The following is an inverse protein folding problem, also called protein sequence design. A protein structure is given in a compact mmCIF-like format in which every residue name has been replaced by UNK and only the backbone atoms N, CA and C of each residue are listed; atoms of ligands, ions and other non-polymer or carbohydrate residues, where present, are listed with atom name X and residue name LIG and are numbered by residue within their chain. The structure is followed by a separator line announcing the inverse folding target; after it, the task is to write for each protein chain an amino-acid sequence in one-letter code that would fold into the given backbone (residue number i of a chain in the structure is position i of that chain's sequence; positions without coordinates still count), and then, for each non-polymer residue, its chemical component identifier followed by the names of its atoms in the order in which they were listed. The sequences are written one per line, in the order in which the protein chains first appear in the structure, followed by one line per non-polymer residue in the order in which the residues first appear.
data_IF_520535646799
#
_entry.id   IF_520535646799
#
_cell.length_a   1.000
_cell.length_b   1.000
_cell.length_c   1.000
_cell.angle_alpha   90.00
_cell.angle_beta   90.00
_cell.angle_gamma   90.00
#
_symmetry.space_group_name_H-M   'P 1'
#
loop_
_entity.id
_entity.type
_entity.pdbx_description
1 polymer ?
#
# COMPACT_ATOMS: atom_id res chain seq x y z
N UNK A 1 29.12 35.37 5.23
CA UNK A 1 29.54 34.82 4.32
C UNK A 1 29.29 33.42 3.77
N UNK A 2 29.01 33.52 3.11
CA UNK A 2 27.28 32.66 2.58
C UNK A 2 27.61 30.94 2.41
N UNK A 3 26.77 30.30 3.17
CA UNK A 3 26.36 29.10 3.18
C UNK A 3 25.87 28.37 1.86
N UNK A 4 26.08 28.18 1.14
CA UNK A 4 25.47 27.09 -0.15
C UNK A 4 24.24 27.06 0.08
N UNK A 5 23.27 28.01 -0.47
CA UNK A 5 22.02 27.85 -0.81
C UNK A 5 21.50 26.80 -1.82
N UNK A 6 21.60 25.70 -1.89
CA UNK A 6 21.97 24.73 -2.87
C UNK A 6 20.12 24.90 -3.47
N UNK A 7 19.87 24.91 -4.53
CA UNK A 7 18.86 24.82 -4.97
C UNK A 7 17.56 23.51 -4.96
N UNK A 8 17.07 23.42 -4.08
CA UNK A 8 16.00 22.43 -4.40
C UNK A 8 15.04 22.11 -5.06
N UNK A 9 14.69 21.23 -5.95
CA UNK A 9 13.72 20.46 -6.58
C UNK A 9 13.01 19.44 -6.13
N UNK A 10 11.68 19.26 -6.71
CA UNK A 10 10.73 18.44 -6.21
C UNK A 10 10.46 17.51 -7.28
N UNK A 11 10.80 16.45 -6.74
CA UNK A 11 10.13 15.01 -8.11
C UNK A 11 8.47 15.28 -7.69
N UNK A 12 7.54 15.40 -9.50
CA UNK A 12 6.38 15.47 -9.07
C UNK A 12 5.81 14.51 -9.85
N UNK A 13 6.81 14.04 -10.76
CA UNK A 13 6.66 12.63 -11.26
C UNK A 13 7.92 11.59 -11.38
N UNK A 14 7.08 10.40 -11.41
CA UNK A 14 7.97 8.99 -11.71
C UNK A 14 7.41 8.31 -11.98
N UNK A 15 8.00 7.31 -12.60
CA UNK A 15 7.65 5.81 -13.52
C UNK A 15 8.79 4.71 -13.47
N UNK A 16 8.05 3.84 -12.39
CA UNK A 16 9.06 2.60 -12.61
C UNK A 16 9.21 2.09 -14.52
N UNK A 17 10.41 2.28 -14.48
CA UNK A 17 10.74 1.63 -15.67
C UNK A 17 11.47 0.52 -14.98
N UNK A 18 10.71 -1.06 -15.79
CA UNK A 18 11.34 -2.29 -15.10
C UNK A 18 13.37 -2.29 -16.43
N UNK A 19 13.83 -3.10 -15.42
CA UNK A 19 13.82 -4.11 -14.16
C UNK A 19 14.61 -3.24 -13.42
N UNK A 20 14.89 -1.87 -13.16
CA UNK A 20 15.91 -1.44 -12.13
C UNK A 20 15.66 0.30 -12.30
N UNK A 21 14.66 0.81 -13.18
CA UNK A 21 14.90 2.17 -13.38
C UNK A 21 13.64 3.01 -12.66
N UNK A 22 13.97 4.36 -12.20
CA UNK A 22 13.02 5.11 -12.10
C UNK A 22 13.14 6.34 -13.13
N UNK A 23 12.06 6.90 -13.73
CA UNK A 23 12.40 7.49 -15.08
C UNK A 23 11.75 9.31 -13.92
N UNK A 24 12.77 9.87 -13.33
CA UNK A 24 11.77 11.30 -12.62
C UNK A 24 11.91 12.93 -13.52
N UNK A 25 10.79 13.58 -13.45
CA UNK A 25 10.83 14.89 -13.35
C UNK A 25 10.90 15.73 -12.26
N UNK A 26 12.09 16.41 -12.46
CA UNK A 26 12.29 17.02 -11.40
C UNK A 26 11.88 18.56 -11.53
N UNK A 27 11.22 19.36 -10.46
CA UNK A 27 10.64 20.42 -10.85
C UNK A 27 11.55 22.02 -10.32
N UNK A 28 11.34 23.04 -10.83
CA UNK A 28 11.54 24.01 -10.14
C UNK A 28 10.30 24.77 -9.96
N UNK A 29 9.42 25.28 -8.89
CA UNK A 29 8.46 25.45 -8.89
C UNK A 29 7.14 24.65 -9.31
N UNK A 30 6.59 24.89 -10.12
CA UNK A 30 5.67 24.15 -11.23
C UNK A 30 6.32 23.91 -12.42
N UNK A 31 7.62 24.39 -12.64
CA UNK A 31 8.28 23.83 -14.09
C UNK A 31 8.83 22.56 -14.11
N UNK A 32 8.72 21.64 -15.29
CA UNK A 32 9.56 20.42 -14.85
C UNK A 32 10.84 21.11 -15.88
N UNK A 33 12.41 20.79 -14.95
CA UNK A 33 13.76 21.38 -15.47
C UNK A 33 14.48 20.47 -15.47
N UNK A 34 14.61 19.25 -14.77
CA UNK A 34 15.44 18.10 -15.09
C UNK A 34 14.72 16.34 -15.89
N UNK A 35 14.95 16.02 -16.03
CA UNK A 35 14.75 14.64 -16.08
C UNK A 35 16.18 14.08 -15.20
N UNK A 36 15.91 12.77 -14.98
CA UNK A 36 16.63 12.13 -14.47
C UNK A 36 16.10 10.97 -14.48
N UNK A 37 16.92 10.13 -14.25
CA UNK A 37 17.08 8.09 -14.58
C UNK A 37 17.67 8.10 -13.17
N UNK A 38 17.25 7.30 -12.34
CA UNK A 38 17.16 7.03 -10.62
C UNK A 38 17.19 5.31 -10.78
N UNK A 39 18.27 4.83 -9.85
CA UNK A 39 18.15 3.11 -9.42
C UNK A 39 16.60 3.20 -8.42
N UNK A 40 16.70 1.63 -8.24
CA UNK A 40 15.67 1.71 -7.23
C UNK A 40 15.83 1.85 -6.10
N UNK A 41 16.68 2.50 -5.77
CA UNK A 41 17.51 2.95 -4.12
C UNK A 41 17.02 4.39 -4.45
N UNK A 42 16.88 5.30 -5.25
CA UNK A 42 17.16 6.68 -5.66
C UNK A 42 17.84 7.09 -5.80
N UNK A 43 18.90 6.75 -6.21
CA UNK A 43 20.12 7.00 -6.72
C UNK A 43 20.16 7.70 -8.15
N UNK A 44 20.92 8.63 -8.14
CA UNK A 44 21.05 9.37 -9.75
C UNK A 44 22.30 8.74 -10.83
N UNK A 45 21.33 7.91 -12.12
CA UNK A 45 22.03 7.17 -12.76
C UNK A 45 22.36 7.87 -14.18
N UNK A 46 21.62 8.96 -14.15
CA UNK A 46 21.83 9.66 -15.12
C UNK A 46 20.32 11.34 -15.02
N UNK A 47 21.11 12.42 -14.81
CA UNK A 47 20.39 13.77 -15.12
C UNK A 47 20.55 14.30 -16.26
N UNK A 48 19.62 15.26 -16.81
CA UNK A 48 20.08 16.45 -17.46
C UNK A 48 18.56 17.43 -17.80
N UNK A 49 19.18 18.50 -17.65
CA UNK A 49 18.35 19.84 -17.86
C UNK A 49 17.91 19.60 -19.20
N UNK A 50 16.24 19.40 -19.24
CA UNK A 50 15.23 19.54 -20.41
C UNK A 50 15.45 20.97 -20.96
N UNK A 51 15.98 21.92 -21.01
CA UNK A 51 15.79 22.95 -21.84
C UNK A 51 17.67 22.64 -22.75
N UNK A 52 18.73 21.49 -22.21
CA UNK A 52 19.63 21.31 -22.92
C UNK A 52 19.44 20.15 -23.88
N UNK A 53 18.63 19.20 -23.69
CA UNK A 53 18.41 17.35 -24.26
C UNK A 53 17.05 17.32 -24.30
N UNK A 54 16.43 16.69 -25.39
CA UNK A 54 15.41 16.06 -24.98
C UNK A 54 16.07 14.54 -25.78
N UNK A 55 15.25 13.34 -24.75
CA UNK A 55 15.39 11.71 -25.04
C UNK A 55 14.27 11.26 -25.72
N UNK A 56 14.02 10.64 -26.46
CA UNK A 56 12.97 9.64 -26.21
C UNK A 56 12.31 9.33 -24.91
N UNK A 57 12.55 9.00 -24.03
CA UNK A 57 12.27 9.23 -22.36
C UNK A 57 12.30 10.08 -21.52
N UNK A 58 12.72 11.38 -22.03
CA UNK A 58 12.41 12.55 -21.31
C UNK A 58 11.12 13.06 -22.04
N UNK A 59 11.22 12.86 -23.51
CA UNK A 59 9.59 13.22 -24.15
C UNK A 59 8.50 12.49 -23.89
N UNK A 60 8.49 10.94 -23.82
CA UNK A 60 7.48 10.68 -23.30
C UNK A 60 6.83 10.76 -21.36
N UNK A 61 8.30 11.08 -21.19
CA UNK A 61 8.02 11.60 -19.47
C UNK A 61 6.86 12.78 -18.96
N UNK A 62 7.25 13.95 -19.98
CA UNK A 62 7.18 14.51 -20.59
C UNK A 62 5.22 15.21 -20.93
N UNK A 63 4.96 14.02 -21.75
CA UNK A 63 3.39 13.50 -22.10
C UNK A 63 3.16 12.88 -21.31
N UNK A 64 3.45 12.05 -20.48
CA UNK A 64 2.89 11.24 -19.44
C UNK A 64 2.32 12.36 -18.30
N UNK A 65 3.35 13.08 -18.07
CA UNK A 65 3.12 14.29 -17.08
C UNK A 65 1.94 14.85 -17.77
N UNK A 66 2.23 15.40 -18.85
CA UNK A 66 1.36 16.39 -19.02
C UNK A 66 -0.22 15.95 -18.84
N UNK A 67 -0.70 14.51 -19.53
CA UNK A 67 -1.88 14.07 -19.12
C UNK A 67 -2.36 13.88 -17.99
N UNK A 68 -1.28 13.82 -16.92
CA UNK A 68 -1.61 13.51 -15.38
C UNK A 68 -1.85 15.06 -14.99
N UNK A 69 -1.58 15.86 -15.29
CA UNK A 69 -1.31 17.72 -14.86
C UNK A 69 -3.01 17.88 -15.78
N UNK A 70 -3.48 17.54 -16.88
CA UNK A 70 -4.60 18.33 -17.37
C UNK A 70 -5.82 17.41 -16.65
N UNK A 71 -5.49 16.26 -16.37
CA UNK A 71 -6.52 15.61 -15.46
C UNK A 71 -6.82 16.31 -14.48
N UNK A 72 -5.22 16.36 -13.47
CA UNK A 72 -5.69 17.23 -12.02
C UNK A 72 -6.32 18.18 -11.88
N UNK A 73 -6.19 18.78 -13.32
CA UNK A 73 -6.97 20.58 -13.40
C UNK A 73 -8.29 20.12 -13.22
N UNK A 74 -9.00 19.13 -13.26
CA UNK A 74 -10.13 18.79 -13.66
C UNK A 74 -10.73 18.78 -12.06
N UNK A 75 -9.98 18.43 -11.33
CA UNK A 75 -10.49 18.48 -9.77
C UNK A 75 -10.40 19.95 -9.35
N UNK A 76 -12.10 20.46 -8.69
CA UNK A 76 -12.01 21.86 -8.21
C UNK A 76 -11.56 21.78 -6.71
N UNK A 77 -10.32 21.62 -6.62
CA UNK A 77 -9.61 21.86 -5.11
C UNK A 77 -8.57 23.06 -5.82
N UNK A 78 -8.81 24.08 -4.76
CA UNK A 78 -7.75 25.19 -4.75
C UNK A 78 -6.45 24.69 -3.63
N UNK A 79 -5.86 25.56 -3.59
CA UNK A 79 -4.33 25.37 -3.12
C UNK A 79 -4.65 25.72 -1.32
N UNK A 80 -5.47 26.74 -1.54
CA UNK A 80 -5.71 26.41 0.42
C UNK A 80 -7.22 25.34 0.67
N UNK A 81 -7.32 24.55 -0.08
CA UNK A 81 -8.34 23.50 0.21
C UNK A 81 -7.14 22.21 0.59
N UNK A 82 -5.96 22.29 -0.79
CA UNK A 82 -5.06 21.57 -0.27
C UNK A 82 -4.40 21.74 1.28
N UNK A 83 -4.25 22.70 1.48
CA UNK A 83 -3.23 23.29 2.82
C UNK A 83 -4.57 23.06 3.73
N UNK A 84 -5.85 23.07 3.94
CA UNK A 84 -6.58 22.97 4.91
C UNK A 84 -6.64 20.92 4.76
N UNK A 85 -6.68 20.66 3.90
CA UNK A 85 -6.67 19.27 4.12
C UNK A 85 -5.71 18.20 4.44
N UNK A 86 -4.33 18.83 5.29
CA UNK A 86 -3.36 18.95 5.72
C UNK A 86 -3.92 18.34 7.30
N UNK A 87 -4.96 18.74 7.36
CA UNK A 87 -5.67 18.78 9.08
C UNK A 87 -6.13 17.47 9.28
N UNK A 88 -6.56 17.41 10.24
CA UNK A 88 -7.67 16.12 10.78
C UNK A 88 -8.78 16.90 10.56
N UNK A 89 -10.29 16.10 10.33
CA UNK A 89 -11.44 16.91 9.87
C UNK A 89 -11.46 17.89 11.31
N UNK A 90 -11.71 17.63 12.61
CA UNK A 90 -11.61 18.26 13.78
C UNK A 90 -11.34 19.30 13.59
N UNK A 91 -10.36 19.83 12.81
CA UNK A 91 -9.47 21.52 12.81
C UNK A 91 -9.11 21.70 11.32
N UNK A 92 -9.79 20.93 10.53
CA UNK A 92 -9.74 21.59 8.68
C UNK A 92 -11.26 22.95 8.88
N UNK A 93 -11.16 23.43 8.06
CA UNK A 93 -12.24 24.45 7.71
C UNK A 93 -13.29 24.13 7.31
N UNK A 94 -13.18 23.03 5.71
CA UNK A 94 -13.36 22.56 5.17
C UNK A 94 -14.61 23.43 4.31
N UNK A 95 -13.72 24.89 3.79
CA UNK A 95 -14.39 25.94 2.74
C UNK A 95 -15.43 25.16 1.67
N UNK A 96 -14.78 24.35 1.28
CA UNK A 96 -15.30 23.72 0.40
C UNK A 96 -15.87 22.35 0.45
N UNK A 97 -17.24 22.20 0.61
CA UNK A 97 -17.84 21.28 0.65
C UNK A 97 -18.44 19.93 0.31
N UNK A 98 -17.21 20.10 -0.83
CA UNK A 98 -17.21 18.68 -1.45
C UNK A 98 -15.59 18.05 -1.69
N UNK A 99 -14.91 18.53 -0.82
CA UNK A 99 -13.40 18.65 -0.62
C UNK A 99 -13.00 16.90 -0.57
N UNK A 100 -13.86 16.30 0.48
CA UNK A 100 -13.63 15.02 0.71
C UNK A 100 -13.92 14.32 -0.61
N UNK A 101 -14.69 14.13 -0.98
CA UNK A 101 -15.03 13.80 -2.63
C UNK A 101 -13.79 14.25 -3.28
N UNK A 102 -13.48 15.59 -3.71
CA UNK A 102 -12.29 15.24 -4.49
C UNK A 102 -11.06 15.09 -4.52
N UNK A 103 -11.23 15.05 -2.94
CA UNK A 103 -9.42 14.36 -3.12
C UNK A 103 -10.10 12.16 -2.58
N UNK A 104 -10.65 11.95 -2.68
CA UNK A 104 -11.05 10.50 -2.63
C UNK A 104 -10.84 10.18 -4.48
N UNK A 105 -11.83 10.93 -5.17
CA UNK A 105 -11.77 11.10 -6.43
C UNK A 105 -10.34 10.73 -7.04
N UNK A 106 -9.38 12.00 -6.41
CA UNK A 106 -8.24 11.80 -7.25
C UNK A 106 -6.98 10.99 -6.76
N UNK A 107 -7.41 10.42 -5.05
CA UNK A 107 -6.67 9.37 -4.98
C UNK A 107 -7.10 7.92 -5.83
N UNK A 108 -8.62 7.52 -6.05
CA UNK A 108 -9.05 6.73 -6.78
C UNK A 108 -8.66 6.52 -8.52
N UNK A 109 -8.13 7.90 -8.86
CA UNK A 109 -7.85 7.99 -10.33
C UNK A 109 -6.17 7.92 -10.26
N UNK A 110 -5.49 8.06 -9.14
CA UNK A 110 -4.43 7.76 -9.34
C UNK A 110 -4.14 6.18 -8.75
N UNK A 111 -4.45 5.59 -8.11
CA UNK A 111 -4.48 4.23 -7.97
C UNK A 111 -4.29 3.43 -8.87
N UNK A 112 -5.95 3.80 -9.64
CA UNK A 112 -6.10 3.29 -10.91
C UNK A 112 -5.06 3.05 -11.98
N UNK A 113 -4.30 4.14 -12.24
CA UNK A 113 -3.79 4.60 -12.99
C UNK A 113 -2.32 4.14 -12.72
N UNK A 114 -2.25 4.02 -11.95
CA UNK A 114 -0.86 4.09 -10.87
C UNK A 114 0.33 5.20 -10.92
N UNK A 115 -0.64 6.40 -10.95
CA UNK A 115 0.10 7.63 -11.09
C UNK A 115 0.91 8.08 -9.96
N UNK A 116 1.82 9.35 -9.74
CA UNK A 116 2.49 9.33 -8.52
C UNK A 116 1.50 10.37 -7.95
N UNK A 117 1.23 10.54 -6.55
CA UNK A 117 -0.02 11.23 -5.99
C UNK A 117 0.80 12.27 -4.96
N UNK A 118 -0.18 13.75 -5.74
CA UNK A 118 0.36 15.02 -5.46
C UNK A 118 0.05 14.67 -3.87
N UNK A 119 -0.91 14.79 -3.52
CA UNK A 119 -1.57 14.41 -2.13
C UNK A 119 -0.91 13.53 -1.27
N UNK A 120 -0.17 12.97 -1.44
CA UNK A 120 0.37 11.84 -0.64
C UNK A 120 2.01 12.84 -0.58
N UNK A 121 2.91 13.23 -1.92
CA UNK A 121 3.67 14.40 -1.92
C UNK A 121 3.59 15.55 -0.77
N UNK A 122 2.41 15.87 -0.86
CA UNK A 122 1.96 16.91 -0.06
C UNK A 122 2.19 16.76 1.29
N UNK A 123 1.21 15.54 1.60
CA UNK A 123 1.03 15.26 2.97
C UNK A 123 2.70 14.51 3.69
N UNK A 124 3.69 13.97 3.00
CA UNK A 124 4.51 13.56 3.41
C UNK A 124 5.84 15.06 3.41
N UNK A 125 6.03 15.99 2.46
CA UNK A 125 6.68 17.13 2.72
C UNK A 125 6.05 18.13 3.53
N UNK A 126 4.14 18.12 4.22
CA UNK A 126 3.58 19.06 5.02
C UNK A 126 3.29 18.53 6.07
N UNK A 127 2.75 17.15 5.76
CA UNK A 127 1.47 16.78 6.92
C UNK A 127 2.38 16.77 8.28
N UNK A 128 1.39 16.86 9.27
CA UNK A 128 2.04 16.63 10.71
C UNK A 128 0.90 15.72 11.55
N UNK A 129 0.10 15.29 11.13
CA UNK A 129 -0.68 14.44 11.55
C UNK A 129 -1.01 13.34 10.56
N UNK A 130 -1.31 12.13 11.19
CA UNK A 130 -2.10 10.75 10.34
C UNK A 130 -3.55 10.04 10.09
N UNK A 131 -3.82 11.45 10.47
CA UNK A 131 -5.15 11.43 10.18
C UNK A 131 -6.04 12.75 9.72
N UNK A 132 -5.10 13.44 8.84
CA UNK A 132 -5.38 14.02 7.85
C UNK A 132 -6.77 13.85 6.71
N UNK A 133 -7.10 14.63 6.46
CA UNK A 133 -8.40 14.45 5.78
C UNK A 133 -7.50 13.98 4.20
N UNK A 134 -6.88 14.63 3.83
CA UNK A 134 -5.76 13.47 3.05
C UNK A 134 -5.60 11.91 3.07
N UNK A 135 -4.83 11.39 4.17
CA UNK A 135 -4.90 10.68 4.38
C UNK A 135 -6.01 9.31 4.85
N UNK A 136 -7.37 10.53 5.30
CA UNK A 136 -8.65 9.59 5.92
C UNK A 136 -9.71 9.33 4.71
N UNK A 137 -9.43 10.71 3.37
CA UNK A 137 -9.97 9.85 1.82
C UNK A 137 -9.00 8.83 1.80
N UNK A 138 -7.59 9.22 1.32
CA UNK A 138 -6.81 7.73 0.75
C UNK A 138 -7.70 6.70 1.39
N UNK A 139 -7.63 6.32 2.57
CA UNK A 139 -8.25 4.99 3.28
C UNK A 139 -9.72 4.58 3.06
N UNK A 140 -10.53 5.62 2.48
CA UNK A 140 -12.10 5.75 1.77
C UNK A 140 -11.45 4.75 0.84
N UNK A 141 -10.37 5.81 -0.40
CA UNK A 141 -10.47 5.09 -1.68
C UNK A 141 -9.66 3.71 -1.73
N UNK A 142 -8.53 3.56 -0.75
CA UNK A 142 -8.18 2.18 -0.64
C UNK A 142 -9.13 1.13 -0.63
N UNK A 143 -10.25 0.94 0.29
CA UNK A 143 -11.54 0.46 0.59
C UNK A 143 -12.17 0.03 -0.69
N UNK A 144 -12.33 1.28 -1.70
CA UNK A 144 -13.25 0.76 -2.89
C UNK A 144 -11.97 0.47 -4.19
N UNK A 145 -10.55 0.70 -4.12
CA UNK A 145 -10.07 0.36 -5.11
C UNK A 145 -9.93 -1.15 -5.41
N UNK A 146 -9.14 -1.22 -6.64
CA UNK A 146 -9.13 -2.88 -7.18
C UNK A 146 -7.60 -3.01 -5.99
N UNK A 147 -7.74 -4.41 -5.34
CA UNK A 147 -6.99 -4.26 -3.67
C UNK A 147 -5.48 -4.79 -4.75
N UNK A 148 -5.38 -5.42 -5.71
CA UNK A 148 -3.82 -5.59 -6.01
C UNK A 148 -3.06 -4.05 -6.74
N UNK A 149 -4.48 -3.27 -7.36
CA UNK A 149 -3.69 -1.94 -7.55
C UNK A 149 -3.76 -1.25 -6.40
N UNK A 150 -4.32 -1.09 -5.60
CA UNK A 150 -3.75 -0.51 -4.20
C UNK A 150 -2.92 -1.26 -3.33
N UNK A 151 -2.30 -2.47 -3.37
CA UNK A 151 -0.92 -2.38 -3.30
C UNK A 151 0.64 -2.24 -3.77
N UNK A 152 -0.01 -2.02 -5.12
CA UNK A 152 0.86 -1.52 -5.92
C UNK A 152 1.46 -0.48 -5.37
N UNK A 153 0.16 0.72 -5.57
CA UNK A 153 -0.11 1.97 -4.86
C UNK A 153 0.84 2.60 -3.52
N UNK A 154 0.28 1.87 -3.14
CA UNK A 154 0.90 1.79 -1.78
C UNK A 154 2.78 1.43 -1.52
N UNK A 155 2.87 0.07 -2.40
CA UNK A 155 4.70 -0.17 -2.13
C UNK A 155 5.18 1.01 -2.90
N UNK A 156 4.81 1.48 -4.29
CA UNK A 156 4.88 2.79 -5.04
C UNK A 156 5.36 3.64 -4.09
N UNK A 157 4.19 4.31 -3.09
CA UNK A 157 4.36 5.65 -2.58
C UNK A 157 4.84 5.36 -1.19
N UNK A 158 5.70 4.51 -0.68
CA UNK A 158 6.49 3.83 0.71
C UNK A 158 5.69 4.61 1.87
N UNK A 159 3.93 4.27 1.63
CA UNK A 159 3.06 4.32 2.79
C UNK A 159 2.85 2.86 3.23
N UNK A 160 3.84 1.88 3.94
CA UNK A 160 3.33 0.89 3.90
C UNK A 160 2.90 0.20 5.29
N UNK A 161 2.59 1.29 5.99
CA UNK A 161 1.22 1.19 7.11
C UNK A 161 0.01 1.47 7.00
N UNK A 162 -0.34 1.08 5.68
CA UNK A 162 -1.39 1.64 5.06
C UNK A 162 -1.83 -0.46 4.80
N UNK A 163 -1.17 -0.86 4.47
CA UNK A 163 -1.19 -2.24 3.89
C UNK A 163 -2.05 -2.89 4.22
N UNK A 164 -2.23 -3.21 6.00
CA UNK A 164 -3.07 -4.07 6.51
C UNK A 164 -4.30 -3.54 6.14
N UNK A 165 -4.96 -2.20 5.56
CA UNK A 165 -6.24 -2.09 4.73
C UNK A 165 -6.77 -2.78 3.69
N UNK A 166 -5.95 -3.06 3.35
CA UNK A 166 -5.95 -3.98 2.16
C UNK A 166 -6.82 -5.48 2.45
N UNK A 167 -6.55 -6.24 4.03
CA UNK A 167 -7.11 -7.70 4.59
C UNK A 167 -8.50 -7.73 3.46
N UNK A 168 -9.16 -7.00 3.58
CA UNK A 168 -10.86 -7.13 3.22
C UNK A 168 -10.83 -7.49 1.40
N UNK A 169 -9.73 -7.03 1.12
CA UNK A 169 -9.70 -7.42 -0.74
C UNK A 169 -9.64 -8.87 -1.15
N UNK A 170 -8.71 -9.59 0.04
CA UNK A 170 -8.02 -10.76 -0.40
C UNK A 170 -8.84 -11.88 -0.34
N UNK A 171 -10.01 -11.46 -0.25
CA UNK A 171 -11.27 -12.32 -1.01
C UNK A 171 -11.43 -12.20 -2.56
N UNK A 172 -11.18 -11.32 -3.04
CA UNK A 172 -11.26 -10.41 -4.31
C UNK A 172 -9.87 -10.74 -5.19
N UNK A 173 -8.92 -10.94 -4.73
CA UNK A 173 -7.80 -10.66 -5.09
C UNK A 173 -7.12 -11.43 -4.23
N UNK A 174 -6.68 -13.13 -3.65
CA UNK A 174 -6.45 -14.24 -3.00
C UNK A 174 -4.43 -13.69 -3.23
N UNK A 175 -4.52 -13.44 -4.12
CA UNK A 175 -2.48 -13.13 -4.65
C UNK A 175 -1.96 -12.39 -3.68
N UNK A 176 -2.98 -11.32 -2.81
CA UNK A 176 -2.37 -10.21 -2.12
C UNK A 176 -1.68 -11.70 -0.73
N UNK A 177 -2.57 -12.74 -0.29
CA UNK A 177 -2.20 -13.37 0.63
C UNK A 177 -0.55 -13.65 0.50
N UNK A 178 -0.09 -13.98 -0.57
CA UNK A 178 1.00 -14.49 -0.86
C UNK A 178 2.41 -12.93 -0.96
N UNK A 179 1.69 -11.94 -2.05
CA UNK A 179 2.52 -10.60 -1.99
C UNK A 179 2.60 -9.62 -1.37
N UNK A 180 2.02 -9.61 -0.26
CA UNK A 180 2.07 -8.52 1.09
C UNK A 180 3.81 -9.70 1.77
N UNK A 181 3.44 -10.39 1.84
CA UNK A 181 4.63 -11.62 2.70
C UNK A 181 5.80 -11.38 2.02
N UNK A 182 5.61 -11.43 0.63
CA UNK A 182 6.73 -11.56 -0.36
C UNK A 182 7.38 -10.38 -0.67
N UNK A 183 6.80 -9.22 -0.29
CA UNK A 183 7.61 -7.96 -0.63
C UNK A 183 7.66 -7.37 1.10
N UNK A 184 7.04 -7.81 2.56
CA UNK A 184 7.84 -7.35 3.37
C UNK A 184 8.36 -8.39 4.54
N UNK A 185 8.18 -9.50 4.40
CA UNK A 185 8.89 -10.48 5.33
C UNK A 185 10.48 -10.35 5.74
N UNK A 186 11.12 -9.81 4.65
CA UNK A 186 12.83 -9.51 4.56
C UNK A 186 13.02 -8.30 4.87
N UNK A 187 11.86 -7.50 4.84
CA UNK A 187 11.80 -5.84 5.19
C UNK A 187 12.57 -5.44 6.42
N UNK A 188 12.51 -4.23 6.73
CA UNK A 188 12.43 -3.53 8.17
C UNK A 188 11.48 -3.35 8.78
N UNK A 189 10.06 -3.60 8.38
CA UNK A 189 8.70 -3.69 8.54
C UNK A 189 7.64 -5.18 8.72
N UNK A 190 8.59 -5.98 9.47
CA UNK A 190 8.29 -7.37 9.07
C UNK A 190 6.42 -7.14 10.02
N UNK A 191 5.93 -6.75 10.63
CA UNK A 191 5.22 -6.20 11.31
C UNK A 191 3.69 -5.95 10.21
N UNK A 192 3.68 -5.03 9.36
CA UNK A 192 3.05 -5.58 8.21
C UNK A 192 2.39 -6.22 8.15
N UNK A 193 3.00 -7.61 7.21
CA UNK A 193 3.06 -8.66 7.47
C UNK A 193 1.64 -9.58 8.45
N UNK A 194 1.97 -9.06 9.84
CA UNK A 194 1.03 -9.86 10.92
C UNK A 194 0.00 -9.46 11.04
N UNK A 195 0.13 -7.58 10.68
CA UNK A 195 -1.12 -7.08 10.89
C UNK A 195 -2.08 -7.26 9.66
N UNK A 196 -1.69 -7.49 8.25
CA UNK A 196 -2.17 -7.78 7.26
C UNK A 196 -2.61 -9.61 7.23
N UNK A 197 -2.01 -10.41 7.58
CA UNK A 197 -2.42 -11.70 7.59
C UNK A 197 -3.62 -11.97 8.76
N UNK A 198 -3.13 -10.82 10.15
CA UNK A 198 -4.26 -11.09 11.27
C UNK A 198 -5.82 -10.82 10.78
N UNK A 199 -5.48 -9.31 10.26
CA UNK A 199 -6.59 -8.59 9.88
C UNK A 199 -7.67 -9.47 8.36
N UNK A 200 -6.84 -10.34 7.49
CA UNK A 200 -7.31 -11.03 6.60
C UNK A 200 -7.70 -12.43 7.27
N UNK A 201 -7.18 -12.92 8.24
CA UNK A 201 -8.22 -13.84 8.79
C UNK A 201 -9.22 -13.63 9.34
N UNK A 202 -9.62 -12.36 10.10
CA UNK A 202 -10.47 -11.97 10.41
C UNK A 202 -11.76 -11.77 9.50
N UNK A 203 -11.72 -11.61 8.01
CA UNK A 203 -12.11 -11.01 6.75
C UNK A 203 -12.63 -12.12 5.57
N UNK A 204 -11.84 -13.04 5.45
CA UNK A 204 -11.43 -13.78 4.77
C UNK A 204 -12.92 -14.75 4.60
N UNK A 205 -13.16 -15.09 3.70
CA UNK A 205 -14.22 -16.12 2.97
C UNK A 205 -13.75 -17.58 3.61
N UNK A 206 -14.54 -17.90 4.81
CA UNK A 206 -14.01 -19.14 5.22
C UNK A 206 -14.30 -20.13 3.81
N UNK A 207 -15.62 -20.15 3.16
CA UNK A 207 -15.62 -20.90 2.09
C UNK A 207 -14.39 -21.35 0.66
N UNK A 208 -13.85 -20.61 1.14
CA UNK A 208 -12.55 -19.89 0.04
C UNK A 208 -11.30 -20.49 0.10
N UNK A 209 -11.42 -22.03 0.90
CA UNK A 209 -10.18 -23.14 0.79
C UNK A 209 -9.18 -23.05 0.50
N UNK A 210 -9.48 -22.90 -0.45
CA UNK A 210 -7.22 -22.34 -0.85
C UNK A 210 -7.07 -20.80 -0.31
N UNK A 211 -7.72 -20.40 -0.38
CA UNK A 211 -7.47 -19.29 0.50
C UNK A 211 -6.81 -18.81 1.85
N UNK A 212 -7.59 -19.69 2.28
CA UNK A 212 -7.68 -19.87 3.94
C UNK A 212 -6.17 -20.54 3.77
N UNK A 213 -5.78 -21.95 3.27
CA UNK A 213 -4.79 -22.56 3.21
C UNK A 213 -3.57 -22.21 2.75
N UNK A 214 -3.68 -21.29 1.91
CA UNK A 214 -2.57 -20.30 1.31
C UNK A 214 -2.20 -19.16 2.49
N UNK A 215 -3.09 -18.50 3.51
CA UNK A 215 -3.17 -17.82 4.58
C UNK A 215 -1.81 -18.52 5.95
N UNK A 216 -2.90 -19.85 6.25
CA UNK A 216 -1.88 -21.01 6.93
C UNK A 216 -0.40 -20.90 6.47
N UNK A 217 -0.25 -21.02 5.29
CA UNK A 217 1.39 -21.59 4.88
C UNK A 217 1.73 -20.12 4.99
N UNK A 218 1.20 -19.03 4.73
CA UNK A 218 2.17 -17.70 4.65
C UNK A 218 2.84 -17.59 6.36
N UNK A 219 1.34 -17.77 7.40
CA UNK A 219 1.64 -18.15 8.69
C UNK A 219 2.86 -18.93 9.35
N UNK A 220 3.05 -19.72 8.83
CA UNK A 220 3.73 -20.69 8.67
C UNK A 220 4.92 -20.10 8.72
N UNK A 221 5.26 -19.68 7.39
CA UNK A 221 6.36 -19.04 6.75
C UNK A 221 6.66 -18.22 7.83
N UNK A 222 5.80 -17.26 8.21
CA UNK A 222 6.47 -15.96 9.21
C UNK A 222 7.05 -16.48 10.13
N UNK A 223 6.05 -17.35 11.37
CA UNK A 223 6.97 -18.13 12.06
C UNK A 223 8.50 -19.04 12.06
N UNK A 224 8.40 -20.00 10.86
CA UNK A 224 10.15 -19.87 10.48
C UNK A 224 11.25 -18.93 10.42
N UNK A 225 10.52 -17.54 9.79
CA UNK A 225 12.08 -16.55 9.94
C UNK A 225 12.37 -16.16 11.01
N UNK A 226 10.54 -15.67 11.48
CA UNK A 226 10.69 -14.40 12.74
C UNK A 226 10.86 -15.23 14.01
N UNK A 227 10.07 -16.73 14.12
CA UNK A 227 10.47 -17.69 15.48
C UNK A 227 9.34 -17.51 16.41
N UNK A 228 8.12 -16.74 15.52
CA UNK A 228 6.82 -16.44 16.30
C UNK A 228 6.02 -17.81 16.26
N UNK A 229 4.75 -17.12 16.67
CA UNK A 229 3.67 -17.96 16.85
C UNK A 229 2.38 -17.24 15.79
N UNK A 230 2.63 -17.05 14.77
CA UNK A 230 1.35 -16.00 14.35
C UNK A 230 0.64 -17.53 13.28
N UNK A 231 1.24 -18.42 12.56
CA UNK A 231 0.43 -19.19 12.46
C UNK A 231 -0.61 -19.94 13.55
N UNK A 232 -0.63 -20.24 14.66
CA UNK A 232 -1.41 -20.49 15.91
C UNK A 232 -2.26 -19.51 15.63
N UNK A 233 -2.34 -18.24 16.00
CA UNK A 233 -3.04 -16.95 16.24
C UNK A 233 -3.83 -17.25 15.28
N UNK A 234 -3.29 -17.33 13.65
CA UNK A 234 -4.26 -16.98 12.38
C UNK A 234 -5.18 -18.20 12.63
N UNK A 235 -4.61 -19.93 13.14
CA UNK A 235 -5.34 -20.89 13.14
C UNK A 235 -6.76 -20.78 14.54
N UNK A 236 -6.41 -20.23 15.75
CA UNK A 236 -7.23 -20.09 16.50
C UNK A 236 -8.23 -18.80 16.27
N UNK A 237 -7.96 -18.05 15.61
CA UNK A 237 -8.67 -16.65 15.06
C UNK A 237 -9.74 -17.28 14.25
N UNK A 238 -9.39 -18.18 12.81
CA UNK A 238 -10.14 -19.12 11.92
C UNK A 238 -10.99 -20.26 12.80
N UNK A 239 -11.00 -20.91 13.11
CA UNK A 239 -11.38 -21.71 14.37
C UNK A 239 -12.94 -21.43 14.87
N UNK A 240 -12.43 -19.79 15.63
CA UNK A 240 -13.43 -19.27 16.24
C UNK A 240 -14.59 -18.74 15.29
N UNK A 241 -14.01 -18.39 14.24
CA UNK A 241 -15.08 -17.86 13.07
C UNK A 241 -16.09 -19.04 12.64
N UNK A 242 -15.31 -20.20 12.56
CA UNK A 242 -15.88 -21.64 11.74
C UNK A 242 -16.99 -21.64 13.04
N UNK A 243 -16.54 -21.79 14.10
CA UNK A 243 -18.16 -22.24 15.41
C UNK A 243 -19.16 -21.01 15.54
N UNK A 244 -18.45 -19.61 15.22
CA UNK A 244 -19.67 -18.34 15.16
C UNK A 244 -20.45 -18.30 13.67
N UNK A 245 -19.84 -18.60 12.48
CA UNK A 245 -20.55 -18.34 11.34
C UNK A 245 -20.85 -19.53 10.66
N UNK A 246 -20.59 -20.37 10.85
CA UNK A 246 -20.76 -21.97 10.41
C UNK A 246 -21.48 -22.80 11.28
N UNK A 247 -22.47 -23.43 10.37
CA UNK A 247 -22.69 -25.07 11.32
C UNK A 247 -21.71 -26.20 11.37
N UNK A 248 -20.48 -25.82 10.58
CA UNK A 248 -19.50 -26.88 10.80
C UNK A 248 -18.61 -26.98 11.88
N UNK A 249 -17.89 -28.17 12.33
CA UNK A 249 -17.19 -28.47 13.65
C UNK A 249 -15.85 -28.18 13.22
N UNK A 250 -14.77 -27.37 13.80
CA UNK A 250 -13.83 -26.78 13.02
C UNK A 250 -12.46 -27.76 12.80
N UNK A 251 -12.73 -28.76 13.37
CA UNK A 251 -11.99 -29.95 12.65
C UNK A 251 -12.14 -30.07 11.41
N UNK A 252 -13.68 -30.77 11.19
CA UNK A 252 -14.10 -30.84 10.02
C UNK A 252 -14.14 -29.77 9.10
N UNK A 253 -13.96 -28.74 9.13
CA UNK A 253 -13.75 -27.49 8.56
C UNK A 253 -12.28 -27.45 8.04
N UNK A 254 -11.44 -27.59 8.94
CA UNK A 254 -9.99 -27.72 8.28
C UNK A 254 -9.47 -28.59 7.68
N UNK A 255 -9.84 -30.11 7.94
CA UNK A 255 -10.13 -31.18 7.27
C UNK A 255 -10.24 -30.95 5.52
N UNK A 256 -11.18 -30.14 5.14
CA UNK A 256 -11.76 -29.55 3.82
C UNK A 256 -10.79 -28.63 3.50
N UNK A 257 -9.90 -27.56 4.22
CA UNK A 257 -9.33 -26.72 3.58
C UNK A 257 -7.64 -26.94 3.70
N UNK A 258 -7.25 -27.73 4.26
CA UNK A 258 -5.55 -27.66 4.43
C UNK A 258 -5.41 -29.41 3.69
N UNK A 259 -5.16 -29.25 2.14
CA UNK A 259 -4.35 -30.15 1.48
C UNK A 259 -2.97 -30.73 2.23
N UNK A 260 -2.18 -29.85 1.99
CA UNK A 260 -0.82 -29.91 1.87
C UNK A 260 -0.49 -30.56 3.89
N UNK A 261 0.43 -32.12 3.29
CA UNK A 261 0.81 -32.72 4.31
C UNK A 261 1.45 -31.89 5.37
N UNK A 262 2.34 -31.64 5.05
CA UNK A 262 3.33 -31.11 6.14
C UNK A 262 2.67 -30.04 7.00
N UNK A 263 2.19 -28.91 6.12
CA UNK A 263 0.91 -27.97 7.42
C UNK A 263 0.00 -28.24 7.91
N UNK A 264 -0.60 -29.47 7.49
CA UNK A 264 -1.46 -30.31 8.29
C UNK A 264 -0.97 -31.03 9.24
N UNK A 265 0.47 -31.57 9.08
CA UNK A 265 1.38 -32.13 10.28
C UNK A 265 1.48 -30.95 12.01
N UNK A 266 1.85 -29.67 11.26
CA UNK A 266 2.20 -28.57 11.59
C UNK A 266 1.00 -28.18 12.54
N UNK A 267 -0.25 -28.46 12.09
CA UNK A 267 -1.21 -27.81 12.82
C UNK A 267 -1.45 -29.32 13.42
N UNK A 268 -1.89 -29.93 13.32
CA UNK A 268 -2.52 -30.72 14.25
C UNK A 268 -1.30 -31.42 15.82
N UNK A 269 0.04 -30.83 15.49
CA UNK A 269 1.55 -30.70 16.65
C UNK A 269 0.62 -29.43 17.54
N UNK A 270 0.21 -28.15 17.01
CA UNK A 270 -0.48 -27.00 17.87
C UNK A 270 -1.62 -27.40 18.03
N UNK A 271 -2.85 -28.35 17.91
CA UNK A 271 -3.64 -28.91 18.47
C UNK A 271 -3.38 -29.38 19.79
N UNK A 272 -2.82 -30.52 19.60
CA UNK A 272 -2.06 -31.35 20.68
C UNK A 272 -1.61 -30.97 21.87
N UNK A 273 -0.33 -29.65 21.91
CA UNK A 273 0.19 -28.69 22.78
C UNK A 273 -0.90 -28.52 23.54
N UNK A 274 -1.05 -29.03 24.98
CA UNK A 274 -2.13 -28.06 26.16
C UNK A 274 -1.94 -26.62 26.21
N UNK A 275 -2.23 -25.96 26.10
CA UNK A 275 -2.15 -24.45 27.42
C UNK A 275 -1.23 -24.94 28.54
N UNK A 276 -0.32 -24.72 28.25
CA UNK A 276 0.72 -24.35 29.09
C UNK A 276 0.19 -23.42 29.81
N UNK A 277 0.05 -23.66 31.36
CA UNK A 277 -0.41 -22.80 32.53
C UNK A 277 0.84 -21.59 32.20
N UNK A 278 0.33 -20.95 32.01
CA UNK A 278 1.21 -19.24 32.37
C UNK A 278 0.25 -18.92 33.65
#
# INVERSE_FOLDING_TARGET
MDQNSGRQYMIKYERFVPPRKIHALLFDQDVPVIFAILDKEGRFLDSFFLSNKTTADSAEAMEAYKVIADRKAQHKMTQDDLQDALKPESEAKMKNKHIRKHLKDEHLEDIKHQWPSRLISLQNAYGRSDDSLIIDTLRDALAEANGQRAFDFITTHRIDRLVPLLAPHASQSPELIRLVPDVYLSSEHPEVVYDFLLQTAETIDLGSHKSVEELLNQGKRVDLVHHDSLMKRLLTLLMRRVKDETDEKPTAWLSKCVHDRELRATIMDMLKKPKAKG
#
